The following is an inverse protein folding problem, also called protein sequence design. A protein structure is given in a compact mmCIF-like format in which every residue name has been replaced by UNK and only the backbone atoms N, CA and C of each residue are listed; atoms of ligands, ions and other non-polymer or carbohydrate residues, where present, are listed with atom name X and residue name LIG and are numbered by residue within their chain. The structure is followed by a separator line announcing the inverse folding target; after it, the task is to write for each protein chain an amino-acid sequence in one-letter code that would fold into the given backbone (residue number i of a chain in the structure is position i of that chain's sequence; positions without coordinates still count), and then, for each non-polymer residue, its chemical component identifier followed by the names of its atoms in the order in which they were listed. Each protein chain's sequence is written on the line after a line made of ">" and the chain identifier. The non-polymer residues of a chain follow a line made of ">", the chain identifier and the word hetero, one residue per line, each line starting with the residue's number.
data_IF_102086774375
#
_entry.id   IF_102086774375
#
_cell.length_a   1.000
_cell.length_b   1.000
_cell.length_c   1.000
_cell.angle_alpha   90.00
_cell.angle_beta   90.00
_cell.angle_gamma   90.00
#
_symmetry.space_group_name_H-M   'P 1'
#
loop_
_entity.id
_entity.type
_entity.pdbx_description
1 polymer ?
#
# COMPACT_ATOMS: atom_id res chain seq x y z
N UNK A 1 10.89 66.16 44.38
CA UNK A 1 11.07 64.68 44.70
C UNK A 1 9.89 64.07 43.13
N UNK A 2 9.91 64.55 42.08
CA UNK A 2 8.67 64.14 41.15
C UNK A 2 9.32 63.60 40.04
N UNK A 3 10.62 64.59 39.54
CA UNK A 3 11.18 63.91 38.31
C UNK A 3 12.07 62.62 38.18
N UNK A 4 12.53 61.77 39.25
CA UNK A 4 13.48 60.93 39.09
C UNK A 4 11.98 59.48 39.20
N UNK A 5 11.20 59.78 39.60
CA UNK A 5 9.93 58.42 39.48
C UNK A 5 9.84 58.75 37.78
N UNK A 6 9.54 59.81 36.87
CA UNK A 6 9.32 59.70 35.71
C UNK A 6 10.00 58.76 34.74
N UNK A 7 11.53 59.52 35.43
CA UNK A 7 12.63 58.75 34.43
C UNK A 7 12.68 57.17 34.88
N UNK A 8 12.36 56.74 35.89
CA UNK A 8 12.05 55.34 35.59
C UNK A 8 11.17 54.82 35.37
N UNK A 9 9.94 55.10 35.07
CA UNK A 9 8.78 54.73 34.81
C UNK A 9 8.93 54.87 33.35
N UNK A 10 9.32 55.51 32.76
CA UNK A 10 10.13 55.58 31.33
C UNK A 10 11.04 55.14 31.03
N UNK A 11 12.34 54.65 31.79
CA UNK A 11 13.21 53.50 31.52
C UNK A 11 12.78 52.51 31.56
N UNK A 12 11.61 51.98 32.75
CA UNK A 12 10.71 50.40 32.39
C UNK A 12 10.02 50.30 31.39
N UNK A 13 9.34 51.36 30.82
CA UNK A 13 8.38 51.00 29.30
C UNK A 13 9.98 50.88 28.33
N UNK A 14 10.75 51.51 28.41
CA UNK A 14 11.87 51.60 27.40
C UNK A 14 12.48 50.17 27.26
N UNK A 15 12.57 49.36 28.23
CA UNK A 15 13.01 48.43 28.52
C UNK A 15 12.19 47.22 27.95
N UNK A 16 10.80 47.22 28.71
CA UNK A 16 9.88 46.20 28.61
C UNK A 16 9.54 46.00 26.41
N UNK A 17 9.53 47.24 26.07
CA UNK A 17 9.64 47.49 24.70
C UNK A 17 10.60 46.77 24.07
N UNK A 18 11.82 47.66 24.40
CA UNK A 18 12.84 46.43 23.81
C UNK A 18 13.12 44.66 23.91
N UNK A 19 12.29 43.95 24.83
CA UNK A 19 12.51 42.94 25.43
C UNK A 19 11.26 42.13 24.40
N UNK A 20 10.48 43.26 24.16
CA UNK A 20 9.24 42.51 23.71
C UNK A 20 9.60 42.37 21.94
N UNK A 21 10.39 43.13 21.45
CA UNK A 21 10.71 43.57 20.41
C UNK A 21 12.12 42.49 19.99
N UNK A 22 12.81 42.23 21.38
CA UNK A 22 14.03 41.31 20.58
C UNK A 22 13.09 39.76 20.78
N UNK A 23 11.87 39.35 21.65
CA UNK A 23 10.85 38.15 21.43
C UNK A 23 10.49 37.93 20.02
N UNK A 24 10.04 39.13 19.76
CA UNK A 24 9.21 39.54 18.58
C UNK A 24 10.00 38.81 17.12
N UNK A 25 11.36 39.14 17.25
CA UNK A 25 12.65 38.90 16.10
C UNK A 25 12.94 37.45 16.19
N UNK A 26 12.87 36.63 17.50
CA UNK A 26 13.29 35.36 17.27
C UNK A 26 12.21 34.61 16.83
N UNK A 27 12.18 34.80 15.14
CA UNK A 27 11.34 33.52 14.52
C UNK A 27 12.45 32.55 15.15
N UNK A 28 11.83 31.31 15.71
CA UNK A 28 12.17 30.31 16.04
C UNK A 28 12.16 29.58 14.66
N UNK A 29 13.75 29.49 14.06
CA UNK A 29 13.40 28.83 12.80
C UNK A 29 12.41 27.45 12.81
N UNK A 30 11.44 27.56 12.68
CA UNK A 30 10.40 25.68 12.43
C UNK A 30 11.00 25.38 11.30
N UNK A 31 12.11 24.86 11.15
CA UNK A 31 12.89 24.99 9.51
C UNK A 31 13.66 24.03 9.98
N UNK A 32 13.80 23.20 10.48
CA UNK A 32 14.83 22.23 10.86
C UNK A 32 15.30 21.49 9.28
N UNK A 33 15.96 22.04 8.86
CA UNK A 33 15.93 21.50 7.08
C UNK A 33 17.51 20.74 7.28
N UNK A 34 17.53 19.48 7.00
CA UNK A 34 18.67 18.35 7.37
C UNK A 34 19.36 18.67 6.67
N UNK A 35 20.60 19.93 6.85
CA UNK A 35 21.61 20.10 6.58
C UNK A 35 22.56 18.48 6.46
N UNK A 36 23.31 17.99 5.33
CA UNK A 36 24.06 17.19 5.61
C UNK A 36 25.04 17.42 6.43
N UNK A 37 25.48 16.87 7.27
CA UNK A 37 27.05 16.66 8.34
C UNK A 37 27.80 15.35 7.73
N UNK A 38 27.17 15.06 7.13
CA UNK A 38 27.84 13.12 6.64
C UNK A 38 27.34 12.67 5.40
N UNK A 39 28.16 12.03 4.71
CA UNK A 39 28.13 10.80 3.79
C UNK A 39 28.72 9.81 4.07
N UNK A 40 27.77 9.01 4.24
CA UNK A 40 28.36 7.03 4.78
C UNK A 40 27.69 6.47 3.42
N UNK A 41 29.10 5.79 3.17
CA UNK A 41 29.05 4.63 2.01
C UNK A 41 28.70 3.15 2.55
N UNK A 42 28.18 2.68 2.31
CA UNK A 42 27.69 1.14 2.74
C UNK A 42 27.45 0.29 1.31
N UNK A 43 27.94 -0.75 1.50
CA UNK A 43 27.46 -1.91 0.21
C UNK A 43 28.63 -1.98 -0.25
N UNK A 44 29.91 -1.39 -0.49
CA UNK A 44 31.04 -1.14 -0.91
C UNK A 44 32.09 -2.38 -0.31
N UNK A 45 32.39 -3.13 -1.73
CA UNK A 45 33.79 -3.92 -1.15
C UNK A 45 34.69 -4.16 -2.52
N UNK A 46 33.99 -3.20 -3.47
CA UNK A 46 35.04 -3.90 -4.86
C UNK A 46 35.94 -2.37 -4.62
N UNK A 47 35.51 -1.24 -4.29
CA UNK A 47 36.16 0.03 -4.16
C UNK A 47 36.58 0.34 -2.65
N UNK A 48 38.03 0.58 -2.28
CA UNK A 48 38.51 0.52 -0.68
C UNK A 48 37.22 1.89 -0.22
N UNK A 49 36.85 2.01 1.37
CA UNK A 49 36.14 2.76 2.16
C UNK A 49 36.48 4.31 2.27
N UNK A 50 38.17 4.10 2.50
CA UNK A 50 38.62 5.75 2.78
C UNK A 50 38.98 6.47 1.33
N UNK A 51 38.95 5.67 0.26
CA UNK A 51 39.40 6.41 -1.39
C UNK A 51 37.93 6.89 -1.75
N UNK A 52 36.52 6.15 -1.18
CA UNK A 52 35.11 6.15 -1.55
C UNK A 52 35.26 7.75 -0.61
N UNK A 53 35.34 7.65 1.24
CA UNK A 53 35.13 8.74 1.77
C UNK A 53 36.17 10.24 1.79
N UNK A 54 37.16 9.43 1.06
CA UNK A 54 37.62 11.28 0.46
C UNK A 54 36.93 11.61 -0.26
N UNK A 55 36.41 10.77 -1.52
CA UNK A 55 35.98 11.60 -2.86
C UNK A 55 34.68 12.31 -2.39
N UNK A 56 33.73 11.66 -1.28
CA UNK A 56 32.62 12.65 -0.89
C UNK A 56 32.35 13.22 0.09
N UNK A 57 33.49 13.69 0.83
CA UNK A 57 33.44 14.50 1.77
C UNK A 57 33.22 15.94 1.36
N UNK A 58 31.74 15.99 1.83
CA UNK A 58 31.05 16.97 0.92
C UNK A 58 31.15 18.08 2.35
N UNK A 59 31.96 19.01 2.59
CA UNK A 59 31.84 20.13 3.84
C UNK A 59 30.52 20.22 4.40
N UNK A 60 30.63 20.37 5.68
CA UNK A 60 29.34 20.58 5.93
C UNK A 60 28.69 21.72 5.68
N UNK A 61 27.25 21.96 5.16
CA UNK A 61 26.45 22.73 5.06
C UNK A 61 25.59 22.58 3.64
N UNK A 62 25.61 21.68 3.06
CA UNK A 62 25.09 21.31 1.70
C UNK A 62 22.99 21.10 2.15
N UNK A 63 22.21 21.88 1.97
CA UNK A 63 20.79 21.55 2.11
C UNK A 63 21.02 20.29 1.07
N UNK A 64 20.10 19.19 1.57
CA UNK A 64 19.98 18.20 0.21
C UNK A 64 18.51 18.02 -0.06
N UNK A 65 18.21 17.85 -1.23
CA UNK A 65 17.07 18.32 -2.74
C UNK A 65 17.08 16.68 -2.72
N UNK A 66 15.99 15.75 -3.00
CA UNK A 66 15.83 14.70 -3.80
C UNK A 66 17.00 14.91 -5.51
N UNK A 67 17.06 16.00 -5.69
CA UNK A 67 18.28 15.74 -6.33
C UNK A 67 19.77 15.74 -6.45
N UNK A 68 20.07 16.34 -5.42
CA UNK A 68 21.07 16.36 -5.32
C UNK A 68 21.49 14.49 -4.70
N UNK A 69 20.17 13.77 -4.24
CA UNK A 69 20.41 12.85 -3.62
C UNK A 69 21.00 11.77 -4.97
N UNK A 70 20.14 12.17 -5.92
CA UNK A 70 19.92 11.36 -7.20
C UNK A 70 21.55 11.53 -8.10
N UNK A 71 21.96 12.93 -7.96
CA UNK A 71 23.46 13.03 -8.63
C UNK A 71 24.51 12.65 -7.37
N UNK A 72 24.28 12.34 -6.24
CA UNK A 72 25.08 11.67 -5.86
C UNK A 72 25.80 10.61 -5.68
N UNK A 73 24.12 9.49 -5.75
CA UNK A 73 24.44 8.36 -6.74
C UNK A 73 24.47 7.86 -7.80
N UNK A 74 23.93 8.62 -8.69
CA UNK A 74 24.57 9.04 -9.75
C UNK A 74 26.54 8.83 -10.27
N UNK A 75 27.01 9.84 -9.27
CA UNK A 75 28.30 9.95 -8.95
C UNK A 75 29.16 8.80 -8.82
N UNK A 76 28.26 7.79 -7.39
CA UNK A 76 29.04 7.00 -7.07
C UNK A 76 28.74 6.07 -8.00
N UNK A 77 28.05 5.76 -9.00
CA UNK A 77 27.73 5.32 -10.26
C UNK A 77 28.96 5.11 -11.19
N UNK A 78 29.26 6.50 -11.40
CA UNK A 78 30.51 6.70 -11.87
C UNK A 78 31.92 6.43 -11.80
N UNK A 79 32.23 6.83 -10.11
CA UNK A 79 33.69 6.22 -9.42
C UNK A 79 33.50 4.93 -9.57
N UNK A 80 32.40 4.23 -9.63
CA UNK A 80 32.70 2.52 -10.13
C UNK A 80 33.08 2.20 -11.29
N UNK A 81 32.39 2.82 -12.31
CA UNK A 81 32.53 2.79 -13.69
C UNK A 81 34.01 3.25 -14.16
N UNK A 82 34.36 4.28 -13.61
CA UNK A 82 36.15 4.55 -13.66
C UNK A 82 36.84 3.57 -13.62
N UNK A 83 36.43 2.96 -12.21
CA UNK A 83 37.36 1.53 -11.38
C UNK A 83 36.67 0.24 -12.69
N UNK A 84 36.43 0.39 -13.70
CA UNK A 84 36.12 -0.87 -14.32
C UNK A 84 34.39 -1.56 -14.07
N UNK A 85 33.77 -0.90 -12.88
CA UNK A 85 32.83 -1.56 -12.30
C UNK A 85 31.50 -1.20 -12.75
N UNK A 86 30.86 -1.64 -13.96
CA UNK A 86 29.56 -0.71 -14.71
C UNK A 86 28.57 -1.41 -14.36
N UNK A 87 28.38 -2.76 -14.11
CA UNK A 87 26.99 -3.17 -13.52
C UNK A 87 26.54 -3.01 -12.31
N UNK A 88 26.70 -1.93 -11.50
CA UNK A 88 26.40 -1.63 -10.02
C UNK A 88 25.12 -0.34 -10.32
N UNK A 89 24.48 -1.12 -8.95
CA UNK A 89 23.48 0.01 -8.47
C UNK A 89 23.43 1.15 -7.38
N UNK A 90 23.03 1.86 -7.40
CA UNK A 90 23.37 2.65 -6.00
C UNK A 90 22.05 3.94 -5.99
N UNK A 91 21.92 3.43 -4.70
CA UNK A 91 20.74 4.80 -4.40
C UNK A 91 20.80 5.59 -2.65
N UNK A 92 20.73 6.84 -3.15
CA UNK A 92 20.85 7.87 -2.01
C UNK A 92 19.28 7.19 -0.54
N UNK A 93 19.51 7.11 0.69
CA UNK A 93 19.25 7.47 1.59
C UNK A 93 19.34 8.45 3.17
N UNK A 94 18.43 9.26 3.03
CA UNK A 94 19.01 10.51 3.60
C UNK A 94 18.34 10.01 5.29
N UNK A 95 18.75 9.98 6.26
CA UNK A 95 18.64 9.97 7.76
C UNK A 95 18.01 11.32 8.26
N UNK A 96 16.78 11.82 8.12
CA UNK A 96 16.52 13.32 8.67
C UNK A 96 17.57 13.57 10.13
N UNK A 97 16.59 12.69 10.96
CA UNK A 97 16.67 12.88 12.48
C UNK A 97 18.57 13.26 12.58
N UNK A 98 19.64 13.07 11.25
CA UNK A 98 21.21 13.06 11.71
C UNK A 98 22.00 13.69 10.98
N UNK A 99 21.25 14.34 9.88
CA UNK A 99 21.92 14.92 8.32
C UNK A 99 22.95 14.20 8.44
N UNK A 100 22.46 12.25 7.90
CA UNK A 100 23.69 11.81 7.45
C UNK A 100 22.90 11.06 6.43
N UNK A 101 23.64 11.74 5.19
CA UNK A 101 22.88 11.33 4.20
C UNK A 101 24.54 8.98 4.10
N UNK A 102 23.42 8.56 3.84
CA UNK A 102 23.66 7.21 3.03
C UNK A 102 23.17 6.72 2.18
N UNK A 103 24.58 6.56 1.24
CA UNK A 103 24.52 5.79 -0.29
C UNK A 103 25.07 4.41 -0.06
N UNK A 104 24.09 3.70 -0.35
CA UNK A 104 23.84 2.18 -0.02
C UNK A 104 24.43 2.30 -1.72
N UNK A 105 25.54 1.03 -2.10
CA UNK A 105 25.77 0.56 -2.94
C UNK A 105 25.62 -0.93 -3.23
N UNK A 106 24.55 -1.54 -4.64
CA UNK A 106 24.64 -2.32 -4.64
C UNK A 106 25.69 -3.43 -5.70
N UNK A 107 26.25 -3.92 -5.64
CA UNK A 107 27.71 -4.65 -6.19
C UNK A 107 27.00 -6.44 -6.92
N UNK A 108 25.93 -6.91 -6.07
CA UNK A 108 25.39 -8.37 -6.92
C UNK A 108 25.73 -8.55 -8.04
N UNK A 109 25.09 -7.74 -8.95
CA UNK A 109 25.20 -8.04 -10.27
C UNK A 109 26.35 -7.86 -10.91
N UNK A 110 27.40 -7.33 -10.28
CA UNK A 110 28.89 -7.10 -10.88
C UNK A 110 29.46 -8.27 -10.35
N UNK A 111 29.41 -9.40 -9.25
CA UNK A 111 29.69 -10.44 -8.94
C UNK A 111 28.98 -11.44 -9.68
N UNK A 112 27.74 -11.01 -9.90
CA UNK A 112 27.31 -12.24 -11.04
C UNK A 112 27.76 -12.19 -12.24
N UNK A 113 27.47 -11.40 -13.37
CA UNK A 113 27.76 -11.40 -14.38
C UNK A 113 28.74 -9.55 -14.95
N UNK A 114 29.33 -9.69 -14.16
CA UNK A 114 30.58 -7.97 -14.18
C UNK A 114 31.97 -8.68 -14.41
N UNK A 115 33.40 -7.81 -14.20
CA UNK A 115 34.35 -7.78 -14.16
C UNK A 115 34.74 -8.18 -12.76
N UNK A 116 34.26 -8.31 -11.64
CA UNK A 116 34.54 -8.53 -10.36
C UNK A 116 34.69 -10.42 -10.39
N UNK A 117 33.73 -10.78 -10.60
CA UNK A 117 33.56 -12.01 -11.20
C UNK A 117 34.87 -12.90 -12.23
N UNK A 118 34.68 -11.50 -12.90
CA UNK A 118 35.84 -12.28 -14.42
C UNK A 118 37.47 -12.59 -13.46
N UNK A 119 37.97 -11.16 -12.60
CA UNK A 119 38.83 -11.08 -12.25
C UNK A 119 39.04 -12.24 -11.21
N UNK A 120 38.22 -12.37 -10.33
CA UNK A 120 38.17 -13.78 -9.25
C UNK A 120 38.61 -15.03 -9.88
N UNK A 121 37.85 -15.13 -11.29
CA UNK A 121 37.83 -16.41 -12.21
C UNK A 121 39.38 -16.44 -12.56
N UNK A 122 39.92 -15.92 -13.18
CA UNK A 122 41.21 -15.27 -13.29
C UNK A 122 42.28 -15.73 -12.36
N UNK A 123 42.02 -14.79 -11.42
CA UNK A 123 43.10 -14.86 -10.36
C UNK A 123 43.09 -16.68 -9.42
N UNK A 124 41.73 -17.19 -9.64
CA UNK A 124 41.80 -18.41 -9.06
C UNK A 124 42.39 -19.25 -9.92
N UNK A 125 42.00 -19.42 -11.42
CA UNK A 125 42.63 -20.21 -11.88
C UNK A 125 44.45 -19.60 -12.03
N UNK A 126 44.82 -18.41 -11.85
CA UNK A 126 46.53 -18.84 -11.76
C UNK A 126 47.19 -19.20 -10.47
N UNK A 127 45.95 -19.30 -9.30
CA UNK A 127 46.36 -19.74 -7.87
C UNK A 127 46.59 -21.35 -7.91
N UNK A 128 45.27 -21.58 -8.58
CA UNK A 128 44.90 -22.95 -8.36
C UNK A 128 45.91 -24.04 -9.22
N UNK A 129 46.17 -23.13 -10.66
CA UNK A 129 46.90 -24.28 -11.44
C UNK A 129 48.26 -23.73 -11.68
N UNK A 130 49.26 -22.50 -10.52
CA UNK A 130 50.16 -21.88 -11.06
C UNK A 130 50.43 -21.65 -11.87
N UNK A 131 49.89 -20.79 -12.61
CA UNK A 131 50.10 -20.03 -14.14
C UNK A 131 51.16 -19.42 -14.05
N UNK A 132 51.65 -18.94 -14.50
CA UNK A 132 52.61 -17.89 -14.72
C UNK A 132 52.23 -17.04 -16.06
N UNK A 133 50.99 -16.30 -16.04
CA UNK A 133 50.23 -15.77 -16.78
C UNK A 133 50.67 -13.89 -16.99
N UNK A 134 50.87 -13.08 -18.06
CA UNK A 134 51.32 -12.08 -18.05
C UNK A 134 49.91 -11.44 -17.96
N UNK A 135 50.11 -10.07 -17.53
CA UNK A 135 48.92 -8.82 -17.30
C UNK A 135 48.23 -8.72 -18.81
N UNK A 136 48.59 -9.00 -19.44
CA UNK A 136 47.79 -8.75 -20.91
C UNK A 136 47.22 -9.92 -21.24
N UNK A 137 47.72 -10.88 -20.98
CA UNK A 137 46.79 -11.91 -21.03
C UNK A 137 45.21 -11.84 -20.07
N UNK A 138 46.26 -11.96 -18.86
CA UNK A 138 45.04 -11.68 -17.74
C UNK A 138 43.90 -10.89 -17.96
N UNK A 139 44.26 -9.53 -18.70
CA UNK A 139 42.94 -8.84 -19.02
C UNK A 139 42.80 -9.56 -20.36
N UNK A 140 43.11 -10.00 -21.20
CA UNK A 140 42.01 -10.59 -22.60
C UNK A 140 41.08 -11.42 -21.51
N UNK A 141 41.50 -12.34 -20.90
CA UNK A 141 40.89 -13.61 -20.59
C UNK A 141 39.98 -12.81 -19.40
N UNK A 142 39.51 -11.46 -19.23
CA UNK A 142 38.39 -10.90 -18.54
C UNK A 142 38.00 -10.47 -19.02
N UNK A 143 38.18 -9.81 -20.06
CA UNK A 143 37.20 -9.02 -21.16
C UNK A 143 36.68 -10.53 -21.81
N UNK A 144 37.06 -11.19 -22.19
CA UNK A 144 36.25 -12.49 -22.44
C UNK A 144 35.19 -12.97 -22.20
N UNK A 145 35.55 -13.64 -20.30
CA UNK A 145 34.67 -13.80 -19.82
C UNK A 145 33.21 -13.31 -19.13
N UNK A 146 33.75 -11.41 -19.42
CA UNK A 146 32.74 -10.84 -19.12
C UNK A 146 31.68 -10.89 -20.29
N UNK A 147 32.34 -11.02 -21.35
CA UNK A 147 31.17 -10.94 -22.79
C UNK A 147 30.39 -11.79 -22.58
N UNK A 148 31.23 -13.30 -22.22
CA UNK A 148 30.30 -14.36 -22.22
C UNK A 148 29.51 -13.89 -20.79
N UNK A 149 29.31 -13.73 -19.20
CA UNK A 149 28.76 -13.05 -18.93
C UNK A 149 27.66 -12.18 -19.35
N UNK A 150 27.66 -11.50 -19.92
CA UNK A 150 26.50 -10.72 -20.75
C UNK A 150 25.91 -11.22 -21.28
N UNK A 151 26.22 -12.33 -22.39
CA UNK A 151 25.75 -12.88 -23.34
C UNK A 151 24.44 -13.76 -22.27
N UNK A 152 24.83 -14.71 -21.05
CA UNK A 152 24.55 -15.34 -20.49
C UNK A 152 23.20 -14.71 -19.34
N UNK A 153 23.29 -13.33 -19.00
CA UNK A 153 22.37 -12.30 -18.88
C UNK A 153 21.18 -12.00 -19.75
N UNK A 154 22.06 -11.86 -21.12
CA UNK A 154 20.64 -11.44 -21.93
C UNK A 154 19.83 -12.60 -21.93
N UNK A 155 20.63 -14.15 -21.91
CA UNK A 155 19.63 -15.33 -22.43
C UNK A 155 18.63 -15.70 -20.90
N UNK A 156 18.96 -15.11 -19.61
CA UNK A 156 18.50 -15.38 -18.64
C UNK A 156 17.24 -14.46 -18.24
N UNK A 157 17.01 -13.20 -19.19
CA UNK A 157 16.39 -12.09 -19.23
C UNK A 157 15.26 -12.41 -20.14
N UNK A 158 15.80 -13.03 -21.78
CA UNK A 158 14.72 -13.43 -22.29
C UNK A 158 13.95 -14.81 -21.73
N UNK A 159 14.49 -15.44 -21.25
CA UNK A 159 13.98 -17.20 -21.15
C UNK A 159 12.73 -16.51 -19.90
N UNK A 160 13.11 -15.55 -18.77
CA UNK A 160 12.29 -15.09 -18.26
C UNK A 160 11.45 -14.23 -18.35
N UNK A 161 11.24 -13.37 -19.22
CA UNK A 161 10.73 -12.29 -19.93
C UNK A 161 9.35 -13.27 -20.39
N UNK A 162 9.74 -14.81 -21.22
CA UNK A 162 8.98 -15.80 -22.27
C UNK A 162 8.03 -16.26 -20.77
N UNK A 163 8.75 -16.74 -20.14
CA UNK A 163 7.75 -17.55 -18.89
C UNK A 163 7.47 -16.70 -17.76
N UNK A 164 7.37 -15.26 -17.85
CA UNK A 164 6.33 -14.35 -17.07
C UNK A 164 5.14 -13.93 -18.38
N UNK A 165 5.54 -14.18 -19.60
CA UNK A 165 4.70 -13.87 -20.47
C UNK A 165 3.55 -15.16 -20.43
N UNK A 166 4.14 -15.95 -20.67
CA UNK A 166 3.51 -17.61 -20.21
C UNK A 166 2.17 -17.78 -19.19
N UNK A 167 3.07 -17.11 -17.72
CA UNK A 167 1.92 -17.35 -16.46
C UNK A 167 1.34 -16.67 -16.60
N UNK A 168 1.16 -15.37 -17.52
CA UNK A 168 0.36 -14.41 -17.21
C UNK A 168 -0.95 -14.87 -18.31
N UNK A 169 -0.59 -15.56 -19.28
CA UNK A 169 -1.52 -16.01 -20.04
C UNK A 169 -2.66 -16.79 -19.54
N UNK A 170 -1.66 -17.84 -18.85
CA UNK A 170 -2.09 -18.42 -18.20
C UNK A 170 -3.06 -18.67 -16.94
N UNK A 171 -2.84 -17.38 -16.40
CA UNK A 171 -3.92 -16.60 -15.22
C UNK A 171 -4.52 -16.08 -15.84
N UNK A 172 -4.50 -15.25 -16.43
CA UNK A 172 -5.59 -14.72 -17.71
C UNK A 172 -6.84 -15.35 -17.91
N UNK A 173 -6.34 -16.84 -18.50
CA UNK A 173 -7.08 -17.94 -19.24
C UNK A 173 -7.96 -18.29 -17.70
N UNK A 174 -7.53 -18.63 -16.11
CA UNK A 174 -7.87 -19.09 -15.21
C UNK A 174 -8.92 -18.20 -14.77
N UNK A 175 -8.41 -17.02 -14.60
CA UNK A 175 -9.50 -16.29 -14.22
C UNK A 175 -10.44 -15.62 -15.25
N UNK A 176 -10.57 -15.77 -16.62
CA UNK A 176 -11.59 -15.72 -17.53
C UNK A 176 -12.80 -17.30 -17.58
N UNK A 177 -12.17 -18.40 -16.86
CA UNK A 177 -12.87 -19.45 -17.07
C UNK A 177 -13.53 -19.04 -15.29
N UNK A 178 -13.37 -18.75 -14.51
CA UNK A 178 -13.71 -18.54 -13.21
C UNK A 178 -14.80 -17.33 -13.43
N UNK A 179 -14.60 -16.40 -13.82
CA UNK A 179 -15.68 -15.86 -14.21
C UNK A 179 -16.52 -15.82 -15.36
N UNK A 180 -16.70 -16.47 -16.22
CA UNK A 180 -18.04 -17.53 -16.78
C UNK A 180 -18.27 -18.40 -16.19
N UNK A 181 -17.90 -19.50 -15.15
CA UNK A 181 -18.69 -20.42 -14.58
C UNK A 181 -19.31 -19.50 -12.92
N UNK A 182 -19.01 -18.13 -12.91
CA UNK A 182 -19.18 -17.32 -11.96
C UNK A 182 -21.03 -16.84 -12.54
N UNK A 183 -20.51 -16.57 -13.50
CA UNK A 183 -21.39 -16.03 -14.67
C UNK A 183 -22.81 -17.04 -14.58
N UNK A 184 -22.23 -17.67 -14.96
CA UNK A 184 -23.31 -19.02 -15.18
C UNK A 184 -24.29 -20.05 -13.92
N UNK A 185 -23.08 -19.57 -12.67
CA UNK A 185 -24.03 -19.66 -11.15
C UNK A 185 -24.84 -18.70 -10.80
N UNK A 186 -24.56 -17.59 -11.29
CA UNK A 186 -25.47 -16.51 -11.13
C UNK A 186 -27.09 -16.46 -11.98
N UNK A 187 -26.78 -16.72 -13.05
CA UNK A 187 -27.80 -17.01 -14.17
C UNK A 187 -28.71 -18.47 -13.70
N UNK A 188 -27.60 -19.44 -13.29
CA UNK A 188 -29.08 -20.09 -12.58
C UNK A 188 -29.57 -20.08 -10.97
N UNK A 189 -29.05 -19.06 -10.80
CA UNK A 189 -29.74 -18.42 -9.29
C UNK A 189 -30.87 -17.51 -9.84
N UNK A 190 -30.63 -16.63 -10.79
CA UNK A 190 -31.96 -15.68 -10.72
C UNK A 190 -32.76 -16.58 -11.77
N UNK A 191 -32.39 -17.81 -12.26
CA UNK A 191 -33.87 -18.35 -13.13
C UNK A 191 -34.71 -19.38 -11.72
N UNK A 192 -33.63 -19.79 -10.81
CA UNK A 192 -34.08 -20.69 -9.81
C UNK A 192 -34.95 -19.59 -9.01
N UNK A 193 -34.59 -18.15 -8.73
CA UNK A 193 -35.47 -17.00 -8.15
C UNK A 193 -36.43 -16.87 -8.78
N UNK A 194 -36.51 -16.89 -9.88
CA UNK A 194 -37.76 -15.93 -10.58
C UNK A 194 -38.98 -17.61 -10.21
N UNK A 195 -38.42 -18.52 -10.67
CA UNK A 195 -39.47 -19.99 -10.72
C UNK A 195 -40.03 -19.59 -8.92
N UNK A 196 -39.23 -19.89 -8.24
CA UNK A 196 -39.27 -19.79 -6.55
C UNK A 196 -40.72 -18.73 -6.18
N UNK A 197 -40.62 -17.72 -6.88
CA UNK A 197 -41.51 -16.60 -7.04
C UNK A 197 -42.71 -16.63 -7.70
N UNK A 198 -42.76 -17.14 -9.19
CA UNK A 198 -43.78 -17.54 -9.56
C UNK A 198 -44.62 -18.93 -8.92
N UNK A 199 -43.68 -19.62 -8.51
CA UNK A 199 -44.89 -20.52 -7.25
C UNK A 199 -45.26 -20.04 -6.04
N UNK A 200 -44.69 -19.35 -5.64
CA UNK A 200 -45.13 -18.23 -4.59
C UNK A 200 -46.18 -17.69 -4.73
N UNK A 201 -46.54 -16.59 -5.81
CA UNK A 201 -47.26 -16.19 -6.55
C UNK A 201 -48.55 -16.72 -6.92
N UNK A 202 -48.64 -18.21 -7.34
CA UNK A 202 -49.79 -19.30 -7.81
C UNK A 202 -50.10 -19.70 -6.03
N UNK A 203 -49.42 -19.90 -5.20
CA UNK A 203 -49.76 -20.65 -4.22
C UNK A 203 -50.35 -19.52 -3.28
N UNK A 204 -50.05 -18.33 -3.31
CA UNK A 204 -50.95 -17.19 -2.87
C UNK A 204 -52.21 -16.81 -3.71
N UNK A 205 -52.02 -16.74 -5.03
CA UNK A 205 -53.70 -16.70 -5.34
C UNK A 205 -54.62 -17.76 -5.40
N UNK A 206 -53.96 -19.26 -5.23
CA UNK A 206 -54.38 -20.31 -4.61
C UNK A 206 -55.73 -19.70 -3.16
N UNK A 207 -54.44 -19.47 -2.47
CA UNK A 207 -55.16 -19.32 -1.09
C UNK A 207 -56.26 -17.94 -1.07
N UNK A 208 -55.86 -17.03 -1.62
CA UNK A 208 -56.95 -15.57 -1.89
C UNK A 208 -58.24 -16.43 -2.72
N UNK A 209 -58.14 -17.55 -3.60
CA UNK A 209 -59.64 -18.20 -4.02
C UNK A 209 -60.33 -18.79 -3.33
N UNK A 210 -59.13 -19.72 -2.48
CA UNK A 210 -60.19 -20.41 -1.50
C UNK A 210 -60.59 -19.43 -0.07
N UNK A 211 -60.18 -18.69 -0.11
CA UNK A 211 -60.35 -17.67 0.90
C UNK A 211 -61.59 -16.43 0.76
N UNK A 212 -61.62 -16.67 -0.83
CA UNK A 212 -62.79 -16.04 -1.64
C UNK A 212 -64.26 -16.93 -1.75
N UNK A 213 -63.60 -18.35 -1.43
CA UNK A 213 -64.65 -19.34 -1.47
C UNK A 213 -65.42 -19.17 -0.16
N UNK A 214 -64.57 -19.62 1.45
CA UNK A 214 -65.24 -19.53 2.54
C UNK A 214 -65.66 -18.19 2.37
N UNK A 215 -65.57 -17.45 2.20
CA UNK A 215 -66.46 -15.89 2.31
C UNK A 215 -67.83 -16.27 2.08
N UNK A 216 -67.74 -16.48 0.85
CA UNK A 216 -68.74 -16.64 -0.08
C UNK A 216 -69.69 -17.80 0.61
N UNK A 217 -69.28 -19.45 1.07
CA UNK A 217 -70.00 -20.30 1.59
C UNK A 217 -69.69 -19.85 3.21
N UNK A 218 -69.41 -18.58 3.67
CA UNK A 218 -70.06 -17.64 4.95
C UNK A 218 -71.04 -16.61 4.94
N UNK A 219 -71.05 -16.27 3.90
CA UNK A 219 -72.24 -15.08 3.41
C UNK A 219 -73.64 -15.93 3.08
N UNK A 220 -73.84 -17.25 2.63
CA UNK A 220 -74.65 -18.12 1.91
C UNK A 220 -75.30 -19.05 3.65
N UNK A 221 -74.34 -19.13 4.20
CA UNK A 221 -74.41 -19.38 6.09
C UNK A 221 -75.06 -18.77 6.59
N UNK A 222 -75.17 -17.47 6.50
CA UNK A 222 -76.16 -16.28 6.70
C UNK A 222 -77.41 -15.87 6.12
N UNK A 223 -77.34 -16.07 4.97
CA UNK A 223 -79.28 -16.37 4.00
C UNK A 223 -79.92 -17.52 5.01
N UNK A 224 -79.25 -18.45 5.22
CA UNK A 224 -80.02 -19.38 5.70
C UNK A 224 -80.45 -19.17 7.33
N UNK A 225 -79.66 -17.89 8.25
CA UNK A 225 -79.65 -18.26 9.90
C UNK A 225 -80.46 -16.99 10.33
N UNK A 226 -81.71 -16.22 9.75
CA UNK A 226 -82.62 -15.30 10.14
C UNK A 226 -83.55 -16.00 10.77
N UNK A 227 -83.66 -16.28 11.56
CA UNK A 227 -84.53 -16.75 12.67
C UNK A 227 -84.79 -15.58 13.88
N UNK A 228 -85.73 -14.77 13.96
CA UNK A 228 -86.15 -13.92 14.45
C UNK A 228 -85.83 -13.78 15.59
N UNK A 229 -85.23 -13.13 17.12
CA UNK A 229 -85.40 -13.36 18.34
C UNK A 229 -86.75 -13.06 19.00
N UNK A 230 -86.96 -14.03 19.27
CA UNK A 230 -88.32 -13.59 20.50
C UNK A 230 -88.43 -13.07 21.76
N UNK A 231 -89.14 -11.72 21.77
CA UNK A 231 -89.25 -10.39 22.67
C UNK A 231 -89.67 -11.48 23.62
N UNK A 232 -88.92 -11.40 25.14
CA UNK A 232 -89.81 -11.73 26.33
C UNK A 232 -90.60 -11.06 27.27
N UNK A 233 -91.85 -10.77 26.86
CA UNK A 233 -92.94 -10.23 27.61
C UNK A 233 -92.18 -10.13 29.55
N UNK A 234 -92.61 -8.76 30.07
CA UNK A 234 -92.30 -9.07 31.56
C UNK A 234 -93.67 -8.86 32.28
N UNK A 235 -93.75 -9.84 33.36
CA UNK A 235 -95.12 -10.11 33.91
C UNK A 235 -95.81 -9.17 34.46
N UNK A 236 -97.19 -9.12 34.16
CA UNK A 236 -97.80 -8.36 35.04
C UNK A 236 -98.25 -8.71 36.25
N UNK A 237 -98.28 -8.14 37.36
CA UNK A 237 -98.82 -8.41 38.89
C UNK A 237 -100.21 -8.50 39.31
N UNK A 238 -100.65 -9.36 39.37
CA UNK A 238 -102.17 -9.23 40.13
C UNK A 238 -102.40 -10.14 41.77
N UNK A 239 -102.56 -9.27 42.17
CA UNK A 239 -102.65 -10.06 43.99
C UNK A 239 -103.39 -10.96 44.19
N UNK A 240 -102.99 -11.38 45.50
CA UNK A 240 -103.36 -12.24 46.34
C UNK A 240 -104.74 -11.84 46.40
N UNK A 241 -105.62 -12.99 46.45
CA UNK A 241 -106.90 -13.59 46.84
C UNK A 241 -106.51 -14.47 48.61
N UNK A 242 -107.43 -14.10 49.64
CA UNK A 242 -106.87 -15.39 51.02
C UNK A 242 -108.56 -16.13 50.76
N UNK A 243 -107.67 -17.51 51.86
CA UNK A 243 -108.67 -17.92 52.41
C UNK A 243 -109.65 -18.79 51.40
N UNK A 244 -109.92 -20.58 51.52
CA UNK A 244 -109.44 -21.09 53.24
C UNK A 244 -111.42 -21.77 53.34
N UNK A 245 -111.04 -22.93 52.66
CA UNK A 245 -111.77 -24.38 53.64
C UNK A 245 -111.58 -25.68 52.95
#
# INVERSE_FOLDING_TARGET
>A
MKFSKLFKTKQSILMAFIVSLAMGFTQVSLANEPFIKKIRIKGNTLIDPQSLKQHFDLGNGLKMDPFLMDLAASELRSVYRFHGHPDIDSHALLKSHKGTLTLKVDEQREYRYGAARAELAVYNLDWNFNMKTTEKQKEEAIRKLVKGYKKIKLNEEVVTSYLVKSQRVRIEGIEAERKKAMREKIATAIIAFKERNLALEKEQAQKMIEMRARVKASSEKKEMGEEKPKLMEYGEITPFERSAF
#
